data_IF_779682185515
#
_entry.id   IF_779682185515
#
_cell.length_a   1.000
_cell.length_b   1.000
_cell.length_c   1.000
_cell.angle_alpha   90.00
_cell.angle_beta   90.00
_cell.angle_gamma   90.00
#
_symmetry.space_group_name_H-M   'P 1'
#
loop_
_entity.id
_entity.type
_entity.pdbx_description
1 polymer ?
#
# COMPACT_ATOMS: atom_id res chain seq x y z
N UNK A 1 -7.04 11.67 5.98
CA UNK A 1 -6.43 10.63 4.65
C UNK A 1 -5.51 10.85 4.02
N UNK A 2 -5.21 11.98 3.66
CA UNK A 2 -3.81 11.82 2.73
C UNK A 2 -2.47 11.67 3.68
N UNK A 3 -2.65 11.88 5.10
CA UNK A 3 -1.39 11.66 6.02
C UNK A 3 -1.07 10.01 6.10
N UNK A 4 -2.66 9.52 6.55
CA UNK A 4 -2.55 8.29 6.82
C UNK A 4 -1.80 7.35 5.68
N UNK A 5 -2.44 7.23 4.23
CA UNK A 5 -2.39 7.10 3.09
C UNK A 5 -0.23 7.50 2.78
N UNK A 6 0.04 8.39 3.25
CA UNK A 6 1.58 8.68 3.15
C UNK A 6 2.66 7.95 4.11
N UNK A 7 1.82 7.79 5.22
CA UNK A 7 2.46 6.97 6.37
C UNK A 7 2.68 5.38 6.68
N UNK A 8 1.60 4.97 6.21
CA UNK A 8 1.50 3.46 6.13
C UNK A 8 1.55 2.59 5.16
N UNK A 9 0.93 2.97 3.85
CA UNK A 9 0.51 2.68 3.07
C UNK A 9 1.36 2.80 1.60
N UNK A 10 1.74 3.78 2.15
CA UNK A 10 3.01 4.44 0.52
C UNK A 10 4.09 4.72 0.98
N UNK A 11 4.31 4.24 2.31
CA UNK A 11 6.12 4.37 2.78
C UNK A 11 7.42 3.68 2.44
N UNK A 12 7.19 2.87 1.68
CA UNK A 12 8.07 2.25 1.08
C UNK A 12 8.38 2.70 -0.24
N UNK A 13 7.41 3.79 -0.65
CA UNK A 13 7.29 4.29 -2.12
C UNK A 13 7.72 5.70 -2.18
N UNK A 14 7.57 6.32 -1.13
CA UNK A 14 8.09 7.86 -0.84
C UNK A 14 9.70 7.65 0.03
N UNK A 15 9.51 6.94 0.60
CA UNK A 15 11.30 6.76 0.63
C UNK A 15 12.03 6.63 -0.38
N UNK A 16 11.83 5.88 -0.92
CA UNK A 16 12.08 5.96 -3.03
C UNK A 16 12.03 6.85 -3.76
N UNK A 17 11.06 7.69 -3.32
CA UNK A 17 10.77 8.90 -4.11
C UNK A 17 11.81 9.85 -3.49
N UNK A 18 12.36 10.21 -2.14
CA UNK A 18 12.92 10.64 -1.26
C UNK A 18 14.62 10.50 -1.79
N UNK A 19 14.60 8.82 -2.05
CA UNK A 19 16.42 8.92 -2.51
C UNK A 19 16.49 9.24 -4.05
N UNK A 20 15.54 9.13 -4.79
CA UNK A 20 15.43 9.73 -6.16
C UNK A 20 16.04 10.97 -6.43
N UNK A 21 14.63 11.75 -5.40
CA UNK A 21 15.24 13.65 -4.72
C UNK A 21 17.06 13.59 -4.51
N UNK A 22 16.79 12.86 -3.77
CA UNK A 22 18.30 13.23 -2.75
C UNK A 22 19.67 12.59 -4.20
N UNK A 23 19.05 11.85 -4.99
CA UNK A 23 19.99 11.70 -6.17
C UNK A 23 20.06 12.88 -7.56
N UNK A 24 18.93 13.39 -7.15
CA UNK A 24 19.08 14.58 -8.31
C UNK A 24 19.69 15.72 -7.81
N UNK A 25 19.71 15.97 -6.19
CA UNK A 25 20.05 17.29 -5.53
C UNK A 25 21.43 16.89 -5.35
N UNK A 26 21.79 16.06 -5.45
CA UNK A 26 23.49 15.79 -4.45
C UNK A 26 24.43 15.60 -6.07
N UNK A 27 25.66 16.68 -5.66
CA UNK A 27 26.22 16.33 -7.00
C UNK A 27 27.21 15.10 -7.21
N UNK A 28 27.50 15.09 -8.18
CA UNK A 28 27.96 13.63 -9.07
C UNK A 28 28.85 12.47 -8.21
N UNK A 29 29.84 13.62 -7.03
CA UNK A 29 30.77 12.76 -6.53
C UNK A 29 29.87 11.72 -5.60
N UNK A 30 28.48 11.91 -4.72
CA UNK A 30 27.89 11.10 -4.58
C UNK A 30 26.79 9.90 -4.97
N UNK A 31 26.62 10.19 -6.62
CA UNK A 31 25.81 9.24 -7.37
C UNK A 31 26.35 7.94 -7.05
N UNK A 32 27.13 7.49 -7.33
CA UNK A 32 28.32 6.59 -6.98
C UNK A 32 27.74 5.49 -5.93
N UNK A 33 27.01 6.01 -4.22
CA UNK A 33 26.77 5.40 -3.41
C UNK A 33 25.57 5.02 -3.51
N UNK A 34 24.79 5.97 -4.03
CA UNK A 34 22.94 5.82 -3.94
C UNK A 34 23.35 5.25 -5.06
N UNK A 35 23.79 4.61 -6.52
CA UNK A 35 23.61 3.67 -7.34
C UNK A 35 23.84 2.18 -6.22
N UNK A 36 24.87 2.42 -5.66
CA UNK A 36 25.18 1.22 -4.95
C UNK A 36 24.44 0.58 -3.39
N UNK A 37 23.83 1.39 -2.87
CA UNK A 37 22.47 1.40 -2.55
C UNK A 37 21.06 0.46 -3.19
N UNK A 38 21.27 1.35 -4.15
CA UNK A 38 20.21 0.95 -4.95
C UNK A 38 20.24 -0.32 -5.72
N UNK A 39 21.14 -0.76 -5.84
CA UNK A 39 21.64 -2.04 -6.68
C UNK A 39 21.85 -3.17 -5.15
N UNK A 40 21.76 -3.25 -3.83
CA UNK A 40 22.73 -3.66 -3.40
C UNK A 40 21.60 -3.66 -2.05
N UNK A 41 19.86 -3.73 -2.20
CA UNK A 41 19.09 -3.08 -1.45
C UNK A 41 18.84 -4.21 -0.71
N UNK A 42 18.95 -5.55 -1.32
CA UNK A 42 18.54 -6.96 -0.04
C UNK A 42 19.70 -7.01 1.61
N UNK A 43 20.64 -5.98 1.11
CA UNK A 43 21.70 -6.70 2.04
C UNK A 43 21.91 -4.91 3.31
N UNK A 44 21.38 -4.43 2.76
CA UNK A 44 20.89 -2.79 3.22
C UNK A 44 19.68 -2.42 4.37
N UNK A 45 18.75 -2.69 3.61
CA UNK A 45 17.48 -3.06 4.44
C UNK A 45 16.16 -3.53 3.73
N UNK A 46 16.01 -4.43 4.19
CA UNK A 46 14.16 -5.52 3.94
C UNK A 46 13.23 -4.29 3.62
N UNK A 47 13.40 -3.01 3.14
CA UNK A 47 12.46 -2.23 3.38
C UNK A 47 12.16 -1.17 1.63
N UNK A 48 13.88 -1.29 1.01
CA UNK A 48 14.11 -1.36 -0.06
C UNK A 48 13.72 -2.02 -0.79
N UNK A 49 12.50 -1.96 -1.58
CA UNK A 49 11.95 -2.87 -2.85
C UNK A 49 12.54 -2.42 -4.36
N UNK A 50 12.84 -3.49 -5.23
CA UNK A 50 13.40 -3.19 -6.36
C UNK A 50 12.55 -2.68 -7.19
N UNK A 51 13.00 -1.64 -8.45
CA UNK A 51 12.27 -0.57 -8.49
C UNK A 51 10.72 -1.01 -9.41
N UNK A 52 10.78 -2.44 -9.88
CA UNK A 52 9.34 -3.13 -10.08
C UNK A 52 8.12 -3.50 -8.83
N UNK A 53 8.59 -3.91 -8.14
CA UNK A 53 8.50 -4.30 -7.05
C UNK A 53 7.83 -3.57 -6.23
N UNK A 54 8.24 -2.14 -6.16
CA UNK A 54 7.46 -1.01 -5.30
C UNK A 54 6.16 -0.74 -6.36
N UNK A 55 6.82 -0.35 -7.43
CA UNK A 55 5.16 0.02 -8.57
C UNK A 55 4.14 -1.27 -8.19
N UNK A 56 4.42 -2.48 -8.67
CA UNK A 56 3.79 -3.65 -8.06
C UNK A 56 2.79 -4.36 -7.06
N UNK A 57 3.61 -3.25 -5.70
CA UNK A 57 2.93 -2.86 -4.68
C UNK A 57 2.37 -1.69 -4.40
N UNK A 58 2.42 -0.66 -4.88
CA UNK A 58 1.67 0.70 -5.19
C UNK A 58 0.11 -0.50 -5.81
N UNK A 59 0.50 -0.57 -6.77
CA UNK A 59 -0.87 -0.73 -7.96
C UNK A 59 -1.71 -2.19 -7.00
N UNK A 60 -1.15 -3.00 -6.55
CA UNK A 60 -1.80 -3.91 -5.79
C UNK A 60 -2.46 -3.20 -4.08
N UNK A 61 -2.03 -2.57 -3.98
CA UNK A 61 -2.52 -1.54 -2.61
C UNK A 61 -3.64 -0.81 -3.30
N UNK A 62 -3.66 0.04 -4.34
CA UNK A 62 -4.94 0.57 -4.94
C UNK A 62 -5.72 -0.14 -5.21
N UNK A 63 -5.78 -1.09 -6.04
CA UNK A 63 -6.77 -2.00 -6.32
C UNK A 63 -7.65 -2.35 -5.20
N UNK A 64 -6.83 -3.11 -4.23
CA UNK A 64 -7.47 -3.94 -3.32
C UNK A 64 -7.93 -2.89 -1.94
N UNK A 65 -7.71 -1.47 -1.97
CA UNK A 65 -8.63 -0.43 -1.26
C UNK A 65 -10.18 -0.22 -2.18
N UNK A 66 -9.77 -0.14 -3.52
CA UNK A 66 -10.98 0.07 -4.85
C UNK A 66 -12.06 -0.98 -4.36
N UNK A 67 -11.33 -1.65 -4.41
CA UNK A 67 -12.47 -2.92 -3.69
C UNK A 67 -12.83 -3.39 -2.76
N UNK A 68 -12.05 -2.99 -1.59
CA UNK A 68 -12.67 -2.65 -0.16
C UNK A 68 -13.77 -2.40 -0.35
N UNK A 69 -14.01 -0.77 -0.53
CA UNK A 69 -15.10 0.53 -0.52
C UNK A 69 -15.74 0.31 -1.71
N UNK A 70 -15.95 -0.35 -2.77
CA UNK A 70 -16.62 -0.67 -3.73
C UNK A 70 -18.11 -1.71 -2.86
N UNK A 71 -16.98 -3.17 -2.33
CA UNK A 71 -18.06 -4.15 -1.65
C UNK A 71 -18.10 -3.51 -0.30
N UNK A 72 -17.67 -3.10 0.21
CA UNK A 72 -18.66 -2.10 1.79
C UNK A 72 -20.00 -0.93 1.06
N UNK A 73 -19.79 -0.47 0.06
CA UNK A 73 -20.55 0.38 -0.16
C UNK A 73 -21.88 -0.34 -0.70
N UNK A 74 -21.35 -1.52 -1.89
CA UNK A 74 -22.54 -2.53 -2.12
C UNK A 74 -23.63 -2.94 -0.75
N UNK A 75 -22.14 -3.40 0.42
CA UNK A 75 -23.39 -4.06 1.45
C UNK A 75 -24.15 -3.64 2.43
N UNK A 76 -23.29 -1.94 2.75
CA UNK A 76 -24.32 -1.08 3.30
C UNK A 76 -24.84 0.07 3.18
N UNK A 77 -25.21 -0.21 1.39
CA UNK A 77 -26.08 0.74 0.98
C UNK A 77 -27.75 1.02 1.84
N UNK A 78 -28.24 0.05 1.79
CA UNK A 78 -29.54 0.44 3.27
C UNK A 78 -29.28 0.15 4.14
N UNK A 79 -28.62 0.00 4.55
CA UNK A 79 -27.95 0.09 6.13
C UNK A 79 -29.14 1.26 6.83
N UNK A 80 -30.48 0.68 7.45
CA UNK A 80 -30.51 2.06 8.58
C UNK A 80 -29.82 3.06 9.59
N UNK A 81 -28.56 2.48 9.73
CA UNK A 81 -27.63 3.41 10.64
C UNK A 81 -27.01 4.69 9.45
N UNK A 82 -26.62 4.25 8.26
CA UNK A 82 -26.17 5.10 7.21
C UNK A 82 -27.64 5.87 6.38
N UNK A 83 -28.56 5.55 7.32
CA UNK A 83 -29.86 5.95 5.83
C UNK A 83 -30.17 8.23 6.65
N UNK A 84 -29.15 8.29 7.55
CA UNK A 84 -28.82 9.88 7.62
C UNK A 84 -28.07 10.07 6.65
N UNK A 85 -27.21 9.89 5.83
CA UNK A 85 -26.09 10.41 5.34
C UNK A 85 -26.99 10.48 3.72
N UNK A 86 -26.33 11.50 3.20
CA UNK A 86 -26.20 11.26 1.70
C UNK A 86 -25.81 10.38 0.99
N UNK A 87 -25.52 10.18 -0.47
CA UNK A 87 -25.01 8.92 -1.30
C UNK A 87 -23.61 9.37 -0.79
N UNK A 88 -23.26 10.41 -1.15
CA UNK A 88 -21.76 11.36 -1.20
C UNK A 88 -21.44 11.11 -0.22
N UNK A 89 -22.02 11.44 0.98
CA UNK A 89 -21.58 11.34 2.22
C UNK A 89 -20.83 9.87 2.23
N UNK A 90 -22.08 8.95 2.43
CA UNK A 90 -21.35 7.57 2.09
C UNK A 90 -20.10 6.85 2.03
N UNK A 91 -20.36 7.40 0.55
CA UNK A 91 -18.60 7.24 0.02
C UNK A 91 -17.86 7.77 0.49
N UNK A 92 -17.68 9.07 0.94
CA UNK A 92 -16.50 9.46 1.86
C UNK A 92 -16.03 8.68 3.00
N UNK A 93 -17.15 7.84 4.01
CA UNK A 93 -17.44 7.64 4.88
C UNK A 93 -16.62 6.06 4.59
N UNK A 94 -16.62 5.18 3.67
CA UNK A 94 -16.77 4.31 3.49
C UNK A 94 -15.20 3.93 3.07
N UNK A 95 -15.02 5.41 1.93
CA UNK A 95 -13.21 5.32 1.75
C UNK A 95 -12.40 6.02 3.21
N UNK A 96 -12.68 6.31 3.94
CA UNK A 96 -11.90 7.13 4.95
C UNK A 96 -11.81 5.47 5.57
N UNK A 97 -13.09 4.33 6.06
CA UNK A 97 -13.00 3.53 6.80
C UNK A 97 -11.95 2.62 6.15
N UNK A 98 -12.60 2.28 5.00
CA UNK A 98 -11.07 1.45 4.11
C UNK A 98 -9.75 1.83 4.20
N UNK A 99 -9.74 3.03 3.85
CA UNK A 99 -7.93 3.52 3.99
C UNK A 99 -7.69 3.42 5.58
N UNK A 100 -8.24 3.50 6.95
CA UNK A 100 -7.96 3.48 8.14
C UNK A 100 -7.46 2.03 8.69
N UNK A 101 -8.68 0.92 8.37
CA UNK A 101 -8.91 -0.83 8.37
C UNK A 101 -6.76 -0.63 8.38
N UNK A 102 -6.17 -1.02 7.69
CA UNK A 102 -4.86 -1.31 7.71
C UNK A 102 -3.93 -0.99 8.30
N UNK A 103 -3.90 0.41 9.34
CA UNK A 103 -3.14 0.61 10.30
C UNK A 103 -3.24 1.92 10.92
N UNK A 104 -4.52 3.17 10.90
CA UNK A 104 -4.80 3.80 10.98
C UNK A 104 -5.72 4.16 12.63
N UNK A 105 -6.84 2.68 12.79
CA UNK A 105 -7.17 2.44 14.09
C UNK A 105 -8.11 3.44 14.24
N UNK A 106 -8.10 4.95 13.08
CA UNK A 106 -9.51 5.69 13.00
C UNK A 106 -10.72 4.78 12.70
N UNK A 107 -11.93 4.99 12.96
CA UNK A 107 -13.33 5.10 12.61
C UNK A 107 -14.38 6.75 12.57
N UNK A 108 -15.09 7.03 11.61
CA UNK A 108 -15.94 8.06 11.33
C UNK A 108 -16.97 7.29 11.81
N UNK A 109 -17.25 6.13 11.74
CA UNK A 109 -18.92 5.48 11.97
C UNK A 109 -18.42 4.26 12.96
N UNK A 110 -18.96 4.10 14.14
CA UNK A 110 -19.39 2.98 15.01
C UNK A 110 -19.18 2.01 13.83
N UNK A 111 -18.05 1.09 14.11
CA UNK A 111 -17.83 -0.49 13.75
C UNK A 111 -19.31 -1.64 13.60
N UNK A 112 -19.24 -1.30 14.97
CA UNK A 112 -20.28 -2.75 15.23
C UNK A 112 -21.91 -2.47 15.10
N UNK A 113 -22.49 -1.07 14.32
CA UNK A 113 -23.46 -1.21 13.48
C UNK A 113 -23.42 -1.29 11.82
N UNK A 114 -22.56 -1.65 11.90
CA UNK A 114 -22.19 -2.53 10.07
C UNK A 114 -22.77 -3.85 10.29
N UNK A 115 -23.07 -3.93 8.94
CA UNK A 115 -22.82 -5.38 8.31
C UNK A 115 -22.04 -6.83 8.83
N UNK A 116 -22.57 -7.37 9.10
CA UNK A 116 -21.50 -8.40 9.42
C UNK A 116 -20.44 -8.71 8.62
N UNK A 117 -20.97 -9.16 6.42
CA UNK A 117 -20.03 -8.60 5.97
C UNK A 117 -19.44 -8.52 5.65
N UNK A 118 -19.56 -6.44 5.97
CA UNK A 118 -18.44 -5.25 5.59
C UNK A 118 -17.51 -5.66 6.57
N UNK A 119 -17.71 -5.93 7.85
CA UNK A 119 -17.10 -6.50 8.68
C UNK A 119 -15.80 -7.35 8.37
N UNK A 120 -16.58 -8.54 7.88
CA UNK A 120 -15.72 -9.90 7.79
C UNK A 120 -14.66 -8.84 6.30
N UNK A 121 -15.07 -8.15 5.54
CA UNK A 121 -14.15 -7.64 4.73
C UNK A 121 -13.04 -6.44 5.06
N UNK A 122 -13.43 -5.59 6.20
CA UNK A 122 -12.44 -4.80 6.88
C UNK A 122 -11.54 -5.91 7.95
N UNK A 123 -11.86 -7.17 8.19
CA UNK A 123 -10.92 -8.26 8.95
C UNK A 123 -9.59 -8.86 7.79
N UNK A 124 -10.63 -8.69 6.67
CA UNK A 124 -9.14 -9.69 5.51
C UNK A 124 -8.65 -8.35 4.70
N UNK A 125 -9.39 -7.29 4.93
CA UNK A 125 -8.02 -5.73 4.91
C UNK A 125 -7.03 -6.05 5.81
N UNK A 126 -7.29 -6.01 6.87
CA UNK A 126 -6.48 -5.69 7.90
C UNK A 126 -5.35 -7.01 7.80
N UNK A 127 -5.76 -8.38 7.66
CA UNK A 127 -5.49 -9.82 7.76
C UNK A 127 -4.14 -9.67 6.48
N UNK A 128 -4.79 -9.06 4.96
CA UNK A 128 -3.71 -9.32 4.25
C UNK A 128 -2.93 -8.08 4.05
N UNK A 129 -1.81 -8.52 4.07
CA UNK A 129 -0.47 -7.80 4.15
C UNK A 129 -0.41 -7.47 2.59
N UNK A 130 -0.13 -6.30 1.46
CA UNK A 130 0.45 -6.45 0.29
C UNK A 130 1.54 -6.79 0.31
N UNK A 131 2.55 -6.40 1.20
CA UNK A 131 4.55 -6.86 1.21
C UNK A 131 4.07 -8.73 0.40
N UNK A 132 2.98 -9.36 1.28
CA UNK A 132 2.69 -10.80 0.95
C UNK A 132 2.68 -11.24 0.35
N UNK A 133 1.74 -10.49 -0.91
CA UNK A 133 1.22 -10.68 -2.35
C UNK A 133 2.55 -9.97 -3.18
N UNK A 134 3.14 -9.61 -2.86
CA UNK A 134 4.51 -8.75 -3.72
C UNK A 134 5.73 -9.58 -3.30
N UNK A 135 6.24 -10.23 -2.58
CA UNK A 135 7.27 -11.11 -2.13
C UNK A 135 7.17 -12.23 -3.93
N UNK A 136 7.24 -11.86 -4.79
CA UNK A 136 8.16 -12.64 -6.20
C UNK A 136 9.65 -13.00 -5.46
N UNK A 137 9.20 -14.86 -5.54
CA UNK A 137 10.63 -15.25 -5.37
C UNK A 137 11.51 -14.81 -6.58
N UNK A 138 13.15 -14.26 -6.06
CA UNK A 138 13.67 -13.71 -7.34
C UNK A 138 14.70 -14.49 -7.41
N UNK A 139 14.34 -15.56 -7.44
CA UNK A 139 14.96 -17.16 -8.53
C UNK A 139 14.92 -16.87 -9.23
N UNK A 140 14.71 -16.09 -10.57
CA UNK A 140 14.98 -15.58 -11.92
C UNK A 140 16.28 -14.54 -11.76
N UNK A 141 16.36 -13.88 -11.02
CA UNK A 141 17.22 -12.62 -11.13
C UNK A 141 18.77 -12.97 -10.87
N UNK A 142 18.89 -14.51 -10.34
CA UNK A 142 20.14 -15.09 -9.84
C UNK A 142 20.73 -15.58 -11.15
N UNK A 143 20.21 -16.29 -12.11
CA UNK A 143 20.15 -17.00 -13.09
C UNK A 143 20.87 -16.35 -14.26
N UNK A 144 19.93 -14.71 -14.31
CA UNK A 144 20.46 -13.86 -14.94
C UNK A 144 22.12 -13.17 -15.50
N UNK A 145 22.68 -13.18 -14.04
CA UNK A 145 24.27 -12.72 -13.40
C UNK A 145 24.85 -14.09 -13.38
N UNK A 146 24.18 -15.50 -13.53
CA UNK A 146 25.36 -16.58 -13.60
C UNK A 146 25.20 -16.35 -15.23
N UNK A 147 24.49 -16.29 -15.76
CA UNK A 147 24.95 -16.50 -17.45
C UNK A 147 25.24 -15.83 -18.00
N UNK A 148 25.75 -14.07 -17.65
CA UNK A 148 26.74 -13.25 -17.72
C UNK A 148 28.03 -13.29 -17.50
N UNK A 149 28.52 -14.95 -16.49
CA UNK A 149 29.94 -15.10 -16.16
C UNK A 149 30.13 -15.88 -17.15
N UNK A 150 29.49 -16.82 -17.93
CA UNK A 150 29.38 -18.19 -18.64
C UNK A 150 30.01 -17.52 -20.10
#
# INVERSE_FOLDING_TARGET
MLAVISGTSLFPAILRGVIVLLKHFLPWKYKIYFDYILLNNHRLSTVIFPSVQTRLYVTVTILMQILGVTIALIMDFHNQYLAMYSGGEKFMIFMFQVVNTRFGGYATITITELSAATLLIFVLLMGIKPQMLCTINETPFEMEWVLLQT
#
